data_IF_979737819285
#
_entry.id   IF_979737819285
#
_cell.length_a   1.000
_cell.length_b   1.000
_cell.length_c   1.000
_cell.angle_alpha   90.00
_cell.angle_beta   90.00
_cell.angle_gamma   90.00
#
_symmetry.space_group_name_H-M   'P 1'
#
loop_
_entity.id
_entity.type
_entity.pdbx_description
1 polymer ?
#
# COMPACT_ATOMS: atom_id res chain seq x y z
N UNK A 1 20.42 -12.41 -22.19
CA UNK A 1 20.17 -13.81 -22.37
C UNK A 1 20.37 -14.68 -20.64
N UNK A 2 20.96 -14.54 -20.04
CA UNK A 2 20.96 -15.02 -18.53
C UNK A 2 20.49 -13.93 -18.01
N UNK A 3 20.49 -12.85 -17.95
CA UNK A 3 19.80 -11.71 -17.02
C UNK A 3 18.55 -11.91 -17.05
N UNK A 4 17.76 -12.35 -17.91
CA UNK A 4 16.21 -12.69 -18.07
C UNK A 4 15.71 -13.96 -17.29
N UNK A 5 16.46 -14.74 -16.87
CA UNK A 5 16.03 -15.47 -16.18
C UNK A 5 16.13 -15.33 -15.08
N UNK A 6 16.82 -13.93 -14.28
CA UNK A 6 17.18 -14.04 -12.82
C UNK A 6 15.98 -13.11 -12.62
N UNK A 7 15.54 -12.38 -13.25
CA UNK A 7 14.57 -11.26 -13.16
C UNK A 7 13.05 -12.07 -12.93
N UNK A 8 12.39 -12.96 -13.16
CA UNK A 8 10.99 -13.13 -12.75
C UNK A 8 10.59 -13.54 -11.12
N UNK A 9 11.60 -13.54 -10.89
CA UNK A 9 11.68 -14.46 -9.25
C UNK A 9 12.13 -13.04 -8.40
N UNK A 10 12.89 -12.05 -8.99
CA UNK A 10 13.41 -10.20 -8.15
C UNK A 10 12.07 -9.68 -8.29
N UNK A 11 11.24 -9.70 -9.32
CA UNK A 11 10.35 -8.41 -9.07
C UNK A 11 8.91 -9.13 -9.23
N UNK A 12 8.79 -10.20 -8.40
CA UNK A 12 7.28 -11.07 -8.35
C UNK A 12 6.37 -10.12 -7.55
N UNK A 13 7.12 -9.00 -6.29
CA UNK A 13 6.13 -8.89 -5.22
C UNK A 13 7.04 -7.46 -4.47
N UNK A 14 6.14 -6.94 -4.16
CA UNK A 14 6.78 -5.66 -3.15
C UNK A 14 7.08 -6.26 -1.67
N UNK A 15 8.40 -5.86 -1.25
CA UNK A 15 8.38 -6.63 0.17
C UNK A 15 9.46 -4.93 0.91
N UNK A 16 9.58 -5.32 1.90
CA UNK A 16 10.45 -4.99 2.90
C UNK A 16 9.67 -2.95 3.26
N UNK A 17 11.09 -2.16 3.88
CA UNK A 17 10.59 -1.07 4.44
C UNK A 17 11.65 -0.51 3.79
N UNK A 18 10.74 0.43 3.08
CA UNK A 18 11.92 1.52 2.46
C UNK A 18 11.59 2.68 3.05
N UNK A 19 12.46 3.80 3.81
CA UNK A 19 11.93 5.30 4.32
C UNK A 19 12.05 5.82 2.73
N UNK A 20 10.95 7.17 3.15
CA UNK A 20 10.50 7.92 1.90
C UNK A 20 10.05 9.96 2.98
N UNK A 21 9.73 10.17 2.18
CA UNK A 21 9.43 11.68 2.42
C UNK A 21 8.52 11.99 1.79
N UNK A 22 7.30 13.04 2.65
CA UNK A 22 6.10 13.81 1.83
C UNK A 22 6.79 14.91 2.15
N UNK A 23 6.40 15.63 1.15
CA UNK A 23 7.14 17.25 0.64
C UNK A 23 5.62 17.67 1.24
N UNK A 24 6.05 19.21 1.02
CA UNK A 24 5.41 20.25 1.63
C UNK A 24 3.79 20.44 0.72
N UNK A 25 3.95 20.00 -0.36
CA UNK A 25 2.88 19.92 -1.00
C UNK A 25 1.76 18.31 -1.13
N UNK A 26 2.29 17.72 -0.39
CA UNK A 26 1.91 16.44 0.06
C UNK A 26 2.31 15.35 -0.90
N UNK A 27 2.86 15.29 -1.81
CA UNK A 27 3.73 14.07 -2.92
C UNK A 27 4.93 13.26 -2.02
N UNK A 28 4.46 12.08 -2.08
CA UNK A 28 4.67 10.97 -1.19
C UNK A 28 6.29 10.43 -2.79
N UNK A 29 7.48 10.65 -2.57
CA UNK A 29 8.67 10.20 -3.54
C UNK A 29 8.68 8.55 -2.97
N UNK A 30 7.55 7.90 -4.39
CA UNK A 30 7.79 6.59 -4.06
C UNK A 30 9.83 5.66 -4.04
N UNK A 31 10.05 5.10 -3.15
CA UNK A 31 11.54 4.98 -2.77
C UNK A 31 11.97 3.55 -4.29
N UNK A 32 12.95 3.95 -4.74
CA UNK A 32 13.77 3.57 -5.94
C UNK A 32 13.24 2.26 -6.31
N UNK A 33 13.20 1.00 -5.27
CA UNK A 33 13.23 0.21 -5.16
C UNK A 33 12.04 -0.71 -5.66
N UNK A 34 11.40 0.14 -5.23
CA UNK A 34 9.31 0.28 -5.50
C UNK A 34 9.10 0.77 -6.67
N UNK A 35 9.72 1.72 -7.01
CA UNK A 35 9.60 2.12 -7.93
C UNK A 35 10.04 1.85 -9.42
N UNK A 36 11.02 0.88 -9.77
CA UNK A 36 11.69 0.06 -10.66
C UNK A 36 10.33 -0.66 -10.72
N UNK A 37 10.16 -1.86 -9.84
CA UNK A 37 9.12 -3.15 -9.56
C UNK A 37 7.88 -2.34 -10.59
N UNK A 38 7.10 -1.10 -9.91
CA UNK A 38 6.42 -0.95 -10.41
C UNK A 38 5.74 -0.18 -11.53
N UNK A 39 6.97 0.30 -12.03
CA UNK A 39 7.31 1.11 -13.71
C UNK A 39 7.22 -0.22 -14.48
N UNK A 40 7.39 -1.32 -14.71
CA UNK A 40 8.02 -2.89 -15.12
C UNK A 40 6.61 -3.22 -14.94
N UNK A 41 5.89 -3.30 -14.23
CA UNK A 41 4.92 -4.28 -13.71
C UNK A 41 3.28 -3.61 -14.01
N UNK A 42 3.27 -2.64 -13.59
CA UNK A 42 1.98 -1.57 -13.39
C UNK A 42 1.72 -0.59 -13.95
N UNK A 43 2.75 0.38 -14.05
CA UNK A 43 3.26 1.72 -14.78
C UNK A 43 2.37 2.86 -14.13
N UNK A 44 2.22 4.03 -13.98
CA UNK A 44 2.22 5.43 -12.86
C UNK A 44 1.11 5.45 -12.62
N UNK A 45 -0.31 4.45 -12.78
CA UNK A 45 -1.37 4.85 -12.07
C UNK A 45 -1.51 4.17 -11.20
N UNK A 46 -2.32 5.16 -9.98
CA UNK A 46 -2.38 4.10 -8.63
C UNK A 46 -3.56 4.65 -8.05
N UNK A 47 -4.53 3.71 -6.90
CA UNK A 47 -5.67 3.91 -6.20
C UNK A 47 -4.96 4.40 -4.77
N UNK A 48 -5.05 5.27 -4.69
CA UNK A 48 -4.18 6.23 -3.25
C UNK A 48 -5.31 6.08 -1.87
N UNK A 49 -5.40 5.26 -1.26
CA UNK A 49 -6.86 4.99 0.23
C UNK A 49 -6.67 4.44 1.01
N UNK A 50 -7.34 4.18 2.47
CA UNK A 50 -7.45 3.68 3.36
C UNK A 50 -8.09 2.74 4.02
N UNK A 51 -8.05 2.09 4.74
CA UNK A 51 -8.80 1.44 5.99
C UNK A 51 -9.62 2.71 6.48
N UNK A 52 -8.81 2.71 7.69
CA UNK A 52 -9.06 3.42 8.75
C UNK A 52 -8.29 4.66 8.86
N UNK A 53 -7.97 5.28 7.83
CA UNK A 53 -7.31 6.69 8.05
C UNK A 53 -6.08 6.68 8.41
N UNK A 54 -5.89 5.09 9.18
CA UNK A 54 -4.25 5.70 10.33
C UNK A 54 -3.51 5.66 9.19
N UNK A 55 -3.27 4.45 8.01
CA UNK A 55 -2.32 4.38 7.29
C UNK A 55 -2.60 4.97 5.63
N UNK A 56 -1.75 4.98 4.61
CA UNK A 56 -2.21 4.74 3.46
C UNK A 56 -2.23 3.80 2.70
N UNK A 57 -2.70 3.63 2.08
CA UNK A 57 -2.56 2.10 0.97
C UNK A 57 -2.64 2.81 -0.62
N UNK A 58 -1.01 2.04 -1.59
CA UNK A 58 -1.18 2.56 -2.57
C UNK A 58 -1.08 1.42 -3.15
N UNK A 59 -2.43 1.89 -3.84
CA UNK A 59 -2.58 0.11 -4.78
C UNK A 59 -2.16 0.44 -6.55
N UNK A 60 -1.34 -0.55 -7.28
CA UNK A 60 -1.55 -0.19 -8.09
C UNK A 60 -2.61 -0.54 -9.17
N UNK A 61 -2.92 0.33 -10.00
CA UNK A 61 -4.71 0.59 -10.60
C UNK A 61 -5.38 -0.96 -10.74
N UNK A 62 -4.40 -1.48 -11.97
CA UNK A 62 -4.66 -3.34 -11.66
C UNK A 62 -5.05 -4.09 -10.92
N UNK A 63 -4.41 -3.47 -9.25
CA UNK A 63 -4.34 -4.48 -8.52
C UNK A 63 -5.51 -3.92 -7.94
N UNK A 64 -5.93 -2.79 -7.81
CA UNK A 64 -7.19 -2.71 -7.58
C UNK A 64 -8.88 -2.71 -8.29
N UNK A 65 -8.16 -2.74 -9.64
CA UNK A 65 -9.28 -2.95 -10.48
C UNK A 65 -9.53 -4.99 -10.26
N UNK A 66 -8.25 -5.74 -9.89
CA UNK A 66 -8.27 -6.84 -9.36
C UNK A 66 -9.99 -7.08 -8.01
N UNK A 67 -9.95 -6.32 -7.42
CA UNK A 67 -10.70 -6.27 -6.00
C UNK A 67 -11.82 -5.59 -6.57
N UNK A 68 -12.12 -4.95 -7.73
CA UNK A 68 -12.98 -3.94 -7.73
C UNK A 68 -14.06 -5.52 -8.49
N UNK A 69 -13.40 -5.84 -9.20
CA UNK A 69 -13.63 -7.75 -10.08
C UNK A 69 -14.30 -8.60 -8.92
N UNK A 70 -13.77 -8.57 -7.89
CA UNK A 70 -14.13 -9.58 -6.56
C UNK A 70 -15.64 -8.69 -6.42
N UNK A 71 -15.69 -7.59 -6.00
CA UNK A 71 -16.49 -7.14 -5.32
C UNK A 71 -17.79 -7.21 -6.10
N UNK A 72 -17.69 -6.85 -7.71
CA UNK A 72 -19.04 -6.49 -8.12
C UNK A 72 -20.24 -7.62 -8.33
N UNK A 73 -19.75 -8.93 -8.41
CA UNK A 73 -20.68 -10.14 -8.48
C UNK A 73 -21.11 -10.21 -6.74
N UNK A 74 -20.46 -9.21 -5.86
CA UNK A 74 -21.57 -9.40 -4.32
C UNK A 74 -22.88 -8.45 -4.08
N UNK A 75 -23.38 -8.94 -3.09
CA UNK A 75 -24.49 -8.47 -3.14
C UNK A 75 -24.28 -6.95 -2.16
N UNK A 76 -24.85 -5.88 -2.48
CA UNK A 76 -25.09 -4.65 -2.39
C UNK A 76 -25.07 -4.82 -0.52
N UNK A 77 -25.97 -5.13 -0.04
CA UNK A 77 -26.22 -5.82 1.02
C UNK A 77 -25.77 -6.00 2.18
N UNK A 78 -24.54 -7.11 1.91
CA UNK A 78 -23.39 -7.41 2.33
C UNK A 78 -23.03 -6.16 3.12
N UNK A 79 -22.95 -6.41 4.87
CA UNK A 79 -22.48 -5.23 5.32
C UNK A 79 -21.14 -4.97 5.20
N UNK A 80 -19.90 -6.15 5.36
CA UNK A 80 -18.41 -6.15 5.33
C UNK A 80 -18.30 -5.47 3.83
N UNK A 81 -18.29 -5.68 2.54
CA UNK A 81 -18.67 -5.03 1.48
C UNK A 81 -18.82 -3.79 1.53
N UNK A 82 -19.95 -3.42 2.64
CA UNK A 82 -20.53 -1.82 2.12
C UNK A 82 -19.26 -1.01 3.26
N UNK A 83 -18.77 -1.61 4.13
CA UNK A 83 -17.76 -0.68 4.62
C UNK A 83 -16.51 -0.82 4.65
N UNK A 84 -16.57 -1.46 3.45
CA UNK A 84 -15.24 -1.58 3.11
C UNK A 84 -15.18 -0.54 1.88
N UNK A 85 -16.28 -0.67 0.77
CA UNK A 85 -16.77 0.85 0.04
C UNK A 85 -17.04 1.99 0.75
N UNK A 86 -17.58 2.17 1.69
CA UNK A 86 -17.56 3.79 2.80
C UNK A 86 -15.99 3.78 2.87
N UNK A 87 -15.03 3.02 3.30
CA UNK A 87 -13.74 3.59 3.92
C UNK A 87 -13.02 3.64 2.37
N UNK A 88 -13.02 2.48 1.54
CA UNK A 88 -11.97 3.35 0.63
C UNK A 88 -12.85 4.01 -0.44
N UNK A 89 -14.00 4.66 -0.53
CA UNK A 89 -14.41 5.88 -0.77
C UNK A 89 -13.64 7.05 -0.33
N UNK A 90 -13.69 6.66 0.84
CA UNK A 90 -14.23 8.41 2.10
C UNK A 90 -13.00 8.69 1.73
N UNK A 91 -11.26 7.98 1.71
CA UNK A 91 -10.34 8.28 1.70
C UNK A 91 -9.52 8.06 0.39
N UNK A 92 -10.45 7.65 -0.76
CA UNK A 92 -9.84 7.08 -1.54
C UNK A 92 -9.68 8.71 -3.06
N UNK A 93 -8.58 8.48 -3.87
CA UNK A 93 -8.38 8.72 -5.34
C UNK A 93 -7.44 8.27 -5.88
N UNK A 94 -7.89 8.41 -7.43
CA UNK A 94 -6.60 8.13 -8.12
C UNK A 94 -5.60 9.23 -8.49
N UNK A 95 -4.53 8.11 -8.44
CA UNK A 95 -3.50 9.01 -8.50
C UNK A 95 -2.60 8.31 -9.84
N UNK A 96 -1.51 9.76 -10.23
CA UNK A 96 -0.45 9.55 -10.97
C UNK A 96 0.79 9.56 -10.53
N UNK A 97 1.89 9.36 -10.65
CA UNK A 97 3.30 9.48 -10.59
C UNK A 97 3.71 9.97 -11.07
N UNK A 98 4.50 11.09 -11.46
CA UNK A 98 5.40 11.72 -11.93
C UNK A 98 6.40 11.26 -12.65
N UNK A 99 7.09 11.34 -13.66
CA UNK A 99 8.51 11.04 -13.94
C UNK A 99 9.77 11.08 -12.79
N UNK A 100 9.37 11.42 -11.75
CA UNK A 100 10.28 11.33 -10.66
C UNK A 100 10.02 10.50 -9.52
N UNK A 101 8.99 10.00 -9.58
CA UNK A 101 8.19 9.15 -8.64
C UNK A 101 7.05 9.32 -7.71
N UNK A 102 7.13 10.76 -7.87
CA UNK A 102 6.07 11.65 -6.79
C UNK A 102 4.62 11.45 -6.82
N UNK A 103 4.24 11.02 -5.63
CA UNK A 103 2.46 10.89 -5.89
C UNK A 103 1.93 11.69 -4.77
N UNK A 104 0.79 12.17 -5.16
CA UNK A 104 0.24 13.19 -4.39
C UNK A 104 -0.84 12.01 -3.27
N UNK A 105 -0.48 12.49 -1.89
CA UNK A 105 -1.38 12.19 -1.23
C UNK A 105 -2.55 12.72 -1.06
N UNK A 106 -3.97 12.02 -1.05
CA UNK A 106 -5.10 12.79 -0.68
C UNK A 106 -5.07 13.58 0.43
N UNK A 107 -5.64 15.00 1.00
CA UNK A 107 -5.64 16.07 1.55
C UNK A 107 -6.00 15.30 2.99
N UNK A 108 -6.97 14.29 3.13
CA UNK A 108 -8.16 13.82 3.73
C UNK A 108 -6.85 13.14 4.70
N UNK A 109 -5.82 12.31 4.30
CA UNK A 109 -5.13 11.29 4.98
C UNK A 109 -4.34 11.90 5.05
N UNK A 110 -3.44 13.02 4.29
CA UNK A 110 -2.30 13.79 4.66
C UNK A 110 -2.51 14.20 6.14
N UNK A 111 -3.56 14.46 6.36
CA UNK A 111 -4.11 14.98 7.97
C UNK A 111 -4.10 13.73 8.85
N UNK A 112 -5.07 12.56 8.16
CA UNK A 112 -5.65 11.78 9.26
C UNK A 112 -4.42 10.96 9.89
N UNK A 113 -3.38 10.39 8.77
CA UNK A 113 -2.75 9.62 8.71
C UNK A 113 -0.86 10.44 8.74
N UNK A 114 -1.23 11.42 8.89
CA UNK A 114 0.37 12.38 9.48
C UNK A 114 1.04 12.22 8.35
N UNK A 115 0.76 12.26 7.09
CA UNK A 115 1.31 12.02 6.20
C UNK A 115 2.31 13.35 5.54
N UNK A 116 3.23 13.59 6.79
CA UNK A 116 4.28 14.69 6.63
C UNK A 116 5.64 14.56 7.01
N UNK A 117 7.05 14.74 6.26
CA UNK A 117 8.37 14.21 6.38
C UNK A 117 8.50 12.57 6.37
N UNK A 118 8.95 12.72 7.68
CA UNK A 118 9.81 11.30 7.75
C UNK A 118 8.55 9.45 7.45
N UNK A 119 8.36 9.05 6.37
CA UNK A 119 7.06 7.62 6.50
C UNK A 119 8.44 6.79 5.80
N UNK A 120 7.44 5.20 7.03
CA UNK A 120 7.80 4.33 6.25
C UNK A 120 6.66 3.88 4.88
N UNK A 121 7.42 3.29 4.12
CA UNK A 121 6.91 2.47 2.75
C UNK A 121 7.18 1.52 2.99
N UNK A 122 5.87 0.44 3.18
CA UNK A 122 6.09 -1.07 3.58
C UNK A 122 5.46 -1.75 2.03
N UNK A 123 6.09 -2.67 1.38
CA UNK A 123 5.54 -3.78 0.68
C UNK A 123 4.94 -4.53 0.88
N UNK A 124 3.81 -4.49 0.64
CA UNK A 124 2.59 -5.34 1.03
C UNK A 124 2.34 -6.71 -0.15
N UNK A 125 3.11 -7.21 -0.50
CA UNK A 125 3.46 -7.90 -2.05
C UNK A 125 2.61 -7.58 -3.39
N UNK A 126 1.59 -7.03 -2.93
CA UNK A 126 0.61 -6.33 -4.28
C UNK A 126 0.11 -5.26 -3.94
N UNK A 127 0.76 -4.23 -3.01
CA UNK A 127 0.43 -2.54 -3.03
C UNK A 127 1.55 -2.37 -2.02
N UNK A 128 1.54 -1.32 -1.50
CA UNK A 128 2.43 -0.56 -0.59
C UNK A 128 1.78 0.24 0.43
N UNK A 129 1.82 -0.03 1.55
CA UNK A 129 1.20 0.76 2.65
C UNK A 129 2.52 1.73 3.56
N UNK A 130 1.99 3.23 3.37
CA UNK A 130 2.50 4.09 3.82
C UNK A 130 2.48 4.50 5.61
N UNK A 131 2.86 4.22 6.34
CA UNK A 131 2.68 4.70 7.74
C UNK A 131 3.80 6.07 8.08
N UNK A 132 3.09 7.39 8.79
CA UNK A 132 3.93 7.90 9.49
C UNK A 132 4.84 7.16 10.93
N UNK A 133 6.20 6.86 10.42
CA UNK A 133 7.09 6.58 10.94
C UNK A 133 7.23 5.96 12.69
N UNK A 134 6.55 7.47 12.73
CA UNK A 134 6.67 7.41 14.36
C UNK A 134 5.07 6.56 14.57
N UNK A 135 4.42 6.99 14.39
CA UNK A 135 2.87 5.97 14.48
C UNK A 135 3.55 4.47 14.54
N UNK A 136 3.22 4.21 13.29
CA UNK A 136 4.28 2.75 12.91
C UNK A 136 4.59 2.08 13.84
N UNK A 137 5.82 2.95 14.79
CA UNK A 137 6.65 2.30 15.63
C UNK A 137 5.93 1.66 16.79
N UNK A 138 4.97 2.85 17.13
CA UNK A 138 3.73 2.85 17.77
C UNK A 138 2.83 1.37 17.66
N UNK A 139 2.49 1.41 16.61
CA UNK A 139 1.69 0.11 16.11
C UNK A 139 2.20 -1.24 16.57
N UNK A 140 3.47 -1.33 15.68
CA UNK A 140 4.33 -2.68 16.21
C UNK A 140 4.32 -2.71 17.85
N UNK A 141 4.60 -1.96 18.86
CA UNK A 141 4.85 -2.21 20.09
C UNK A 141 3.65 -2.50 20.54
N UNK A 142 2.07 -2.08 20.21
CA UNK A 142 0.60 -2.38 20.60
C UNK A 142 0.38 -3.92 20.17
N UNK A 143 0.79 -4.16 19.03
CA UNK A 143 0.40 -5.60 18.30
C UNK A 143 2.00 -6.56 17.90
N UNK A 144 2.53 -6.73 19.19
CA UNK A 144 3.81 -7.65 19.19
C UNK A 144 3.30 -9.34 18.42
N UNK A 145 4.47 -9.35 17.70
CA UNK A 145 3.95 -11.19 17.20
C UNK A 145 4.48 -12.13 18.13
N UNK A 146 3.08 -12.99 18.73
CA UNK A 146 2.38 -13.62 19.62
C UNK A 146 3.00 -15.20 19.26
N UNK A 147 3.26 -15.88 20.50
CA UNK A 147 3.11 -17.80 19.93
C UNK A 147 1.58 -17.82 19.27
N UNK A 148 0.70 -17.47 19.68
CA UNK A 148 -0.48 -17.99 19.05
C UNK A 148 -0.45 -17.60 17.62
N UNK A 149 0.10 -16.19 17.16
CA UNK A 149 0.47 -15.63 15.55
C UNK A 149 1.78 -17.08 15.10
N UNK A 150 2.48 -17.70 15.67
CA UNK A 150 3.51 -18.17 15.37
C UNK A 150 2.62 -19.93 14.86
N UNK A 151 2.16 -20.34 15.77
CA UNK A 151 1.04 -21.75 16.00
C UNK A 151 0.21 -21.20 14.76
N UNK A 152 -0.40 -20.36 14.40
CA UNK A 152 -1.33 -19.66 13.13
C UNK A 152 -0.41 -19.86 11.69
N UNK A 153 0.09 -19.42 12.04
CA UNK A 153 1.00 -18.83 11.01
C UNK A 153 1.57 -20.87 10.80
N UNK A 154 2.02 -21.52 11.28
CA UNK A 154 2.68 -22.89 11.05
C UNK A 154 1.22 -24.20 10.71
N UNK A 155 0.58 -24.05 10.89
CA UNK A 155 -0.86 -24.39 10.42
C UNK A 155 -1.24 -24.13 9.43
N UNK A 156 -0.49 -22.67 8.21
CA UNK A 156 -0.95 -22.46 7.18
C UNK A 156 0.77 -23.41 6.26
N UNK A 157 1.37 -23.35 7.13
CA UNK A 157 2.51 -23.84 6.32
C UNK A 157 3.44 -23.00 5.98
N UNK A 158 3.74 -21.97 7.02
CA UNK A 158 4.87 -20.73 7.39
C UNK A 158 6.00 -20.89 8.15
#
# INVERSE_FOLDING_TARGET
MALVWLAPWVFHMLRGNYPATVDGKGRLKIPAAFKAYLDENYGPEFYVTSLDGLSVRVYPILEWRAIEDKLKPLPSMNKSVKKFLDRTNYYGQMGRADSQGRLLIPSILRESAAMQGEVAVLGYLKYLEVWNNQRYLEHLEREPFTEEDQKALSELGI
#
